data_IF_859160661559
#
_entry.id   IF_859160661559
#
_cell.length_a   1.000
_cell.length_b   1.000
_cell.length_c   1.000
_cell.angle_alpha   90.00
_cell.angle_beta   90.00
_cell.angle_gamma   90.00
#
_symmetry.space_group_name_H-M   'P 1'
#
loop_
_entity.id
_entity.type
_entity.pdbx_description
1 polymer ?
#
# COMPACT_ATOMS: atom_id res chain seq x y z
N UNK A 1 15.31 -18.42 23.99
CA UNK A 1 15.44 -19.55 22.91
C UNK A 1 14.26 -18.26 22.13
N UNK A 2 14.63 -18.39 20.98
CA UNK A 2 13.93 -17.51 19.70
C UNK A 2 12.55 -18.05 19.40
N UNK A 3 11.70 -16.90 20.03
CA UNK A 3 10.39 -16.94 19.72
C UNK A 3 10.38 -16.39 18.45
N UNK A 4 9.39 -17.00 17.66
CA UNK A 4 8.96 -16.54 16.26
C UNK A 4 7.04 -16.72 16.45
N UNK A 5 7.13 -14.98 15.98
CA UNK A 5 5.40 -14.51 15.96
C UNK A 5 5.19 -14.59 14.73
N UNK A 6 4.22 -14.99 14.07
CA UNK A 6 3.82 -14.65 12.96
C UNK A 6 3.19 -13.73 12.50
N UNK A 7 3.63 -13.28 11.25
CA UNK A 7 3.34 -11.65 10.71
C UNK A 7 2.04 -11.47 10.77
N UNK A 8 0.82 -11.72 10.41
CA UNK A 8 -0.55 -11.69 11.10
C UNK A 8 -0.67 -11.65 12.33
N UNK A 9 -0.40 -12.06 13.37
CA UNK A 9 -0.69 -11.89 14.85
C UNK A 9 0.47 -10.66 15.50
N UNK A 10 1.15 -9.43 14.83
CA UNK A 10 2.02 -8.72 15.23
C UNK A 10 1.37 -7.84 15.52
N UNK A 11 1.82 -7.03 17.04
CA UNK A 11 0.72 -5.67 17.14
C UNK A 11 2.20 -4.59 16.52
N UNK A 12 1.66 -3.15 16.43
CA UNK A 12 2.55 -2.10 16.40
C UNK A 12 3.53 -1.80 17.60
N UNK A 13 2.51 -2.35 19.02
CA UNK A 13 3.64 -2.63 19.84
C UNK A 13 4.70 -3.15 19.82
N UNK A 14 5.01 -4.38 19.52
CA UNK A 14 5.49 -5.30 19.64
C UNK A 14 6.45 -4.75 18.33
N UNK A 15 6.24 -4.42 17.69
CA UNK A 15 7.29 -3.85 16.22
C UNK A 15 8.05 -2.58 16.41
N UNK A 16 7.67 -1.76 18.13
CA UNK A 16 8.20 -0.66 18.12
C UNK A 16 9.34 -1.31 19.35
N UNK A 17 8.79 -2.38 20.30
CA UNK A 17 9.84 -2.80 20.57
C UNK A 17 10.74 -3.76 20.39
N UNK A 18 10.72 -4.30 19.31
CA UNK A 18 11.78 -5.47 18.96
C UNK A 18 12.44 -4.89 17.88
N UNK A 19 12.02 -4.22 17.28
CA UNK A 19 12.30 -3.71 15.64
C UNK A 19 12.63 -2.03 16.00
N UNK A 20 12.30 -1.25 16.96
CA UNK A 20 12.46 -0.21 17.38
C UNK A 20 11.94 1.14 16.21
N UNK A 21 10.74 0.54 16.22
CA UNK A 21 10.01 1.37 14.66
C UNK A 21 9.51 2.45 15.82
N UNK A 22 8.97 3.69 15.55
CA UNK A 22 8.68 5.01 16.18
C UNK A 22 7.90 5.78 15.42
N UNK A 23 6.98 5.60 15.57
CA UNK A 23 5.24 6.70 15.53
C UNK A 23 5.99 7.83 15.13
N UNK A 24 5.95 8.66 14.02
CA UNK A 24 5.99 9.99 13.96
C UNK A 24 4.68 10.69 14.33
N UNK A 25 4.25 11.94 14.96
CA UNK A 25 3.61 12.39 14.32
C UNK A 25 3.78 14.44 13.85
N UNK A 26 5.22 14.33 13.52
CA UNK A 26 5.56 15.64 13.34
C UNK A 26 5.46 15.84 12.00
N UNK A 27 4.51 16.64 11.16
CA UNK A 27 4.42 17.02 10.11
C UNK A 27 5.66 17.53 9.24
N UNK A 28 6.62 17.94 9.78
CA UNK A 28 7.80 17.76 9.42
C UNK A 28 8.68 16.90 8.73
N UNK A 29 8.30 15.57 9.52
CA UNK A 29 9.37 14.14 9.21
C UNK A 29 9.60 13.67 7.62
N UNK A 30 8.69 14.16 6.84
CA UNK A 30 8.88 13.91 5.80
C UNK A 30 7.55 15.04 4.87
N UNK A 31 8.36 15.38 4.41
CA UNK A 31 8.17 17.00 3.32
C UNK A 31 8.70 16.33 1.88
N UNK A 32 9.08 15.78 1.48
CA UNK A 32 9.95 15.74 0.39
C UNK A 32 8.63 14.88 -0.60
N UNK A 33 7.34 14.69 -0.15
CA UNK A 33 6.46 14.35 -1.02
C UNK A 33 4.74 15.44 -1.16
N UNK A 34 5.85 16.56 -0.31
CA UNK A 34 4.98 17.58 -0.92
C UNK A 34 5.87 18.88 -1.18
N UNK A 35 6.74 18.72 -0.79
CA UNK A 35 7.68 20.37 -1.14
C UNK A 35 8.42 20.29 -2.72
N UNK A 36 8.65 21.16 -3.17
CA UNK A 36 9.18 21.25 -4.76
C UNK A 36 8.58 20.34 -5.59
N UNK A 37 7.43 19.88 -5.70
CA UNK A 37 7.32 18.95 -6.37
C UNK A 37 7.33 19.69 -8.10
N UNK A 38 7.40 18.56 -8.94
CA UNK A 38 6.92 19.36 -10.22
C UNK A 38 5.45 19.68 -10.40
N UNK A 39 5.08 20.96 -11.28
CA UNK A 39 3.22 20.93 -11.73
C UNK A 39 3.16 20.08 -12.86
N UNK A 40 2.03 19.60 -12.53
CA UNK A 40 1.32 18.99 -13.67
C UNK A 40 1.02 19.41 -14.99
N UNK A 41 1.60 19.27 -15.89
CA UNK A 41 1.17 19.58 -17.25
C UNK A 41 -0.46 19.60 -17.64
N UNK A 42 -0.81 19.94 -18.54
CA UNK A 42 -2.40 20.32 -19.29
C UNK A 42 -2.33 18.46 -20.02
N UNK A 43 -1.50 17.90 -20.18
CA UNK A 43 -1.42 16.43 -20.86
C UNK A 43 -1.58 15.51 -19.41
N UNK A 44 -0.85 15.35 -18.56
CA UNK A 44 -1.43 15.00 -16.76
C UNK A 44 -2.21 14.86 -16.55
N UNK A 45 -2.95 16.11 -16.62
CA UNK A 45 -4.23 16.54 -16.22
C UNK A 45 -5.25 15.91 -16.56
N UNK A 46 -5.37 15.72 -18.06
CA UNK A 46 -6.50 15.20 -18.99
C UNK A 46 -6.48 13.54 -18.38
N UNK A 47 -4.87 13.27 -18.71
CA UNK A 47 -4.87 12.27 -18.25
C UNK A 47 -5.80 11.40 -17.13
N UNK A 48 -5.10 12.34 -15.59
CA UNK A 48 -5.74 11.81 -14.53
C UNK A 48 -7.40 12.24 -14.62
N UNK A 49 -8.00 13.13 -15.26
CA UNK A 49 -8.83 13.29 -15.18
C UNK A 49 -10.20 12.19 -15.87
N UNK A 50 -9.40 11.47 -17.26
CA UNK A 50 -9.78 10.27 -17.40
C UNK A 50 -9.85 9.13 -16.75
N UNK A 51 -9.12 8.95 -16.00
CA UNK A 51 -8.77 7.70 -14.59
C UNK A 51 -9.80 7.83 -13.62
N UNK A 52 -9.99 9.13 -13.61
CA UNK A 52 -11.13 9.87 -12.89
C UNK A 52 -12.51 9.74 -12.73
N UNK A 53 -13.39 10.02 -14.41
CA UNK A 53 -13.90 9.48 -15.27
C UNK A 53 -14.19 8.13 -15.29
N UNK A 54 -13.33 7.40 -15.64
CA UNK A 54 -13.37 5.73 -15.81
C UNK A 54 -13.55 5.24 -14.57
N UNK A 55 -13.39 6.00 -13.39
CA UNK A 55 -13.63 5.08 -12.32
C UNK A 55 -14.83 5.32 -11.63
N UNK A 56 -15.80 6.81 -11.81
CA UNK A 56 -17.39 7.70 -11.40
C UNK A 56 -17.68 6.27 -12.53
N UNK A 57 -17.59 6.36 -13.87
CA UNK A 57 -18.38 5.41 -14.39
C UNK A 57 -18.57 4.15 -14.40
N UNK A 58 -17.20 3.51 -13.93
CA UNK A 58 -17.99 2.07 -13.87
C UNK A 58 -18.69 1.62 -12.20
N UNK A 59 -17.91 2.84 -11.07
CA UNK A 59 -18.46 2.63 -9.58
C UNK A 59 -20.09 2.89 -9.53
N UNK A 60 -20.31 3.79 -10.69
CA UNK A 60 -21.81 4.10 -10.54
C UNK A 60 -23.31 3.13 -10.89
N UNK A 61 -22.35 2.02 -11.85
CA UNK A 61 -23.34 1.15 -12.11
C UNK A 61 -23.16 0.15 -10.99
N UNK A 62 -21.72 -0.23 -10.53
CA UNK A 62 -22.22 -1.38 -10.01
C UNK A 62 -20.51 -1.45 -8.66
N UNK A 63 -20.85 -1.61 -7.45
CA UNK A 63 -19.48 -1.14 -6.35
C UNK A 63 -18.20 -2.31 -7.05
N UNK A 64 -16.76 -1.87 -7.93
CA UNK A 64 -15.81 -1.90 -8.62
C UNK A 64 -15.37 -2.72 -7.31
N UNK A 65 -14.92 -4.67 -7.54
CA UNK A 65 -14.41 -4.90 -6.90
C UNK A 65 -12.93 -4.81 -6.79
N UNK A 66 -12.22 -5.40 -6.10
CA UNK A 66 -10.56 -4.77 -5.77
C UNK A 66 -10.30 -4.63 -7.33
N UNK A 67 -10.23 -5.97 -8.13
CA UNK A 67 -9.42 -6.10 -8.95
C UNK A 67 -9.58 -4.83 -10.15
N UNK A 68 -11.00 -4.78 -10.21
CA UNK A 68 -11.12 -3.23 -10.86
C UNK A 68 -10.77 -2.08 -10.40
N UNK A 69 -10.24 -1.86 -9.04
CA UNK A 69 -9.39 -0.63 -8.78
C UNK A 69 -8.34 -0.80 -9.36
N UNK A 70 -7.15 -2.07 -9.17
CA UNK A 70 -6.32 -1.88 -9.91
C UNK A 70 -6.19 -1.71 -10.86
N UNK A 71 -6.94 -2.54 -12.06
CA UNK A 71 -7.11 -1.99 -13.34
C UNK A 71 -7.46 -0.53 -13.56
N UNK A 72 -8.59 -0.02 -13.04
CA UNK A 72 -8.87 1.40 -13.54
C UNK A 72 -7.96 2.28 -12.69
N UNK A 73 -7.67 2.01 -11.63
CA UNK A 73 -7.10 3.30 -10.81
C UNK A 73 -5.55 2.86 -10.64
N UNK A 74 -5.52 2.18 -10.22
CA UNK A 74 -3.76 1.62 -9.58
C UNK A 74 -2.75 1.80 -10.84
N UNK A 75 -2.77 0.87 -11.65
CA UNK A 75 -2.12 0.22 -12.72
C UNK A 75 -2.54 1.46 -13.82
N UNK A 76 -2.96 2.25 -14.35
CA UNK A 76 -3.05 3.77 -14.94
C UNK A 76 -2.13 4.75 -14.00
N UNK A 77 -2.20 5.02 -12.46
CA UNK A 77 -1.52 5.56 -11.96
C UNK A 77 -0.17 5.98 -12.14
N UNK A 78 0.15 4.17 -11.66
CA UNK A 78 1.83 3.63 -11.89
C UNK A 78 2.29 3.83 -13.41
N UNK A 79 1.39 3.98 -14.74
CA UNK A 79 2.06 3.77 -15.37
C UNK A 79 2.42 5.41 -15.94
N UNK A 80 1.32 6.16 -15.42
CA UNK A 80 1.57 7.58 -15.57
C UNK A 80 2.78 8.45 -14.98
N UNK A 81 2.87 7.35 -13.64
CA UNK A 81 4.38 7.98 -13.00
C UNK A 81 5.24 7.32 -13.32
N UNK A 82 5.19 6.43 -14.46
CA UNK A 82 6.69 5.92 -15.57
C UNK A 82 7.11 4.44 -14.88
N UNK A 83 6.52 3.90 -13.77
CA UNK A 83 6.59 2.22 -12.90
C UNK A 83 6.75 1.67 -13.84
N UNK A 84 6.08 1.45 -15.15
CA UNK A 84 6.69 0.54 -15.77
C UNK A 84 7.46 0.27 -16.63
N UNK A 85 8.44 1.54 -17.03
CA UNK A 85 9.47 1.89 -17.36
C UNK A 85 10.90 1.59 -16.54
N UNK A 86 11.89 1.57 -17.64
CA UNK A 86 13.02 1.91 -17.12
C UNK A 86 13.80 2.66 -16.54
N UNK A 87 14.05 2.70 -15.00
CA UNK A 87 15.03 1.64 -14.58
C UNK A 87 13.95 1.01 -13.62
N UNK A 88 12.75 1.26 -13.67
CA UNK A 88 11.73 0.41 -12.66
C UNK A 88 11.37 -1.32 -13.31
N UNK A 89 10.87 -2.15 -12.20
CA UNK A 89 10.95 -3.08 -12.42
C UNK A 89 9.44 -3.65 -11.48
N UNK A 90 8.29 -4.18 -11.74
CA UNK A 90 7.60 -4.31 -10.63
C UNK A 90 7.77 -5.78 -10.44
N UNK A 91 7.59 -5.53 -9.57
CA UNK A 91 7.10 -7.57 -9.02
C UNK A 91 6.34 -7.69 -8.04
N UNK A 92 5.54 -8.52 -8.36
CA UNK A 92 4.31 -8.83 -7.33
C UNK A 92 4.56 -9.97 -5.93
N UNK A 93 4.91 -9.63 -5.43
CA UNK A 93 5.09 -10.43 -3.74
C UNK A 93 3.96 -11.11 -3.57
N UNK A 94 4.09 -12.01 -2.74
CA UNK A 94 3.01 -13.04 -2.63
C UNK A 94 2.04 -12.77 -1.47
N UNK A 95 0.52 -13.02 -1.89
CA UNK A 95 -0.66 -12.39 -1.23
C UNK A 95 -0.45 -13.14 0.27
N UNK A 96 -0.91 -12.21 1.49
CA UNK A 96 -0.59 -12.23 2.75
C UNK A 96 -2.30 -12.46 2.79
N UNK A 97 -2.93 -13.64 3.90
CA UNK A 97 -4.41 -13.36 4.45
C UNK A 97 -4.19 -12.94 5.88
N UNK A 98 -4.98 -11.75 6.02
CA UNK A 98 -4.88 -10.69 7.19
C UNK A 98 -6.41 -11.15 7.92
N UNK A 99 -6.34 -11.96 9.05
CA UNK A 99 -7.37 -11.79 9.92
C UNK A 99 -8.05 -10.77 10.96
N UNK A 100 -8.98 -10.42 11.62
CA UNK A 100 -9.20 -9.42 12.66
C UNK A 100 -10.20 -10.52 13.02
N UNK A 101 -10.45 -10.51 14.19
CA UNK A 101 -11.08 -11.09 15.18
C UNK A 101 -11.85 -10.06 16.12
N UNK A 102 -13.02 -9.42 15.43
CA UNK A 102 -14.05 -8.08 16.61
C UNK A 102 -15.58 -8.90 16.71
N UNK A 103 -15.27 -9.15 17.63
CA UNK A 103 -16.89 -9.16 18.39
C UNK A 103 -17.86 -10.38 17.51
N UNK A 104 -16.99 -11.47 17.47
CA UNK A 104 -17.44 -13.30 16.96
C UNK A 104 -17.57 -13.05 15.68
N UNK A 105 -16.97 -12.17 14.60
CA UNK A 105 -17.10 -12.31 13.61
C UNK A 105 -15.38 -11.79 12.68
N UNK A 106 -14.82 -13.17 12.49
CA UNK A 106 -13.36 -13.65 11.19
C UNK A 106 -13.40 -12.81 10.11
N UNK A 107 -13.18 -11.74 10.21
CA UNK A 107 -12.69 -10.58 9.04
C UNK A 107 -11.40 -11.26 8.03
N UNK A 108 -11.65 -11.83 6.94
CA UNK A 108 -10.25 -12.26 6.43
C UNK A 108 -10.15 -11.16 5.44
N UNK A 109 -8.60 -10.68 5.29
CA UNK A 109 -8.67 -10.01 4.04
C UNK A 109 -7.38 -10.63 3.63
N UNK A 110 -6.84 -9.92 2.24
CA UNK A 110 -5.62 -10.47 1.37
C UNK A 110 -4.77 -8.66 1.40
N UNK A 111 -3.71 -9.31 1.45
CA UNK A 111 -2.77 -7.86 0.92
C UNK A 111 -2.22 -8.46 -0.05
N UNK A 112 -1.81 -7.61 -1.29
CA UNK A 112 -1.15 -7.29 -2.30
C UNK A 112 0.06 -6.93 -2.53
N UNK A 113 1.34 -7.15 -3.09
CA UNK A 113 2.10 -6.46 -2.45
C UNK A 113 2.55 -5.92 -4.17
N UNK A 114 2.80 -5.12 -4.61
CA UNK A 114 3.92 -4.57 -5.41
C UNK A 114 4.90 -3.58 -5.31
N UNK A 115 6.24 -4.45 -5.42
CA UNK A 115 7.64 -3.95 -5.60
C UNK A 115 8.20 -3.40 -7.08
N UNK A 116 8.45 -2.00 -6.51
CA UNK A 116 9.07 -1.00 -7.32
C UNK A 116 10.47 -1.19 -6.82
N UNK A 117 11.55 -1.70 -7.69
CA UNK A 117 13.03 -1.47 -7.85
C UNK A 117 13.49 -1.35 -6.41
N UNK A 118 13.16 -2.53 -5.68
CA UNK A 118 13.27 -3.06 -4.11
C UNK A 118 12.63 -1.97 -3.27
N UNK A 119 12.55 -0.87 -3.49
CA UNK A 119 13.17 0.65 -2.84
C UNK A 119 11.29 1.05 -2.44
N UNK A 120 10.73 1.03 -3.24
CA UNK A 120 8.97 1.47 -3.30
C UNK A 120 8.19 0.36 -2.97
N UNK A 121 7.37 0.43 -2.07
CA UNK A 121 6.79 -0.58 -1.94
C UNK A 121 5.28 -0.28 -1.81
N UNK A 122 3.86 -0.75 -3.08
CA UNK A 122 3.20 -0.39 -3.14
C UNK A 122 1.99 -1.81 -2.69
N UNK A 123 1.37 -1.31 -1.13
CA UNK A 123 0.43 -2.23 -0.31
C UNK A 123 -1.23 -1.97 -0.93
N UNK A 124 -1.39 -3.06 -1.34
CA UNK A 124 -3.07 -3.08 -1.88
C UNK A 124 -3.60 -4.17 -0.97
N UNK A 125 -4.94 -3.56 -0.13
CA UNK A 125 -5.59 -4.37 0.36
C UNK A 125 -6.78 -4.87 0.25
N UNK A 126 -7.11 -6.48 -0.22
CA UNK A 126 -8.29 -6.80 -0.21
C UNK A 126 -8.59 -7.00 0.62
N UNK A 127 -9.99 -6.24 0.96
CA UNK A 127 -11.20 -6.55 2.08
C UNK A 127 -12.65 -6.60 1.22
N UNK A 128 -13.06 -7.67 1.80
CA UNK A 128 -14.74 -8.12 1.12
C UNK A 128 -15.34 -7.15 1.94
N UNK A 129 -15.29 -6.70 2.77
CA UNK A 129 -16.58 -5.42 3.60
C UNK A 129 -15.70 -4.15 3.91
N UNK A 130 -16.29 -3.56 3.63
CA UNK A 130 -16.04 -1.97 3.72
C UNK A 130 -15.99 -1.55 4.64
N UNK A 131 -15.78 -2.27 6.07
CA UNK A 131 -15.27 -2.45 8.01
C UNK A 131 -13.98 -2.32 8.10
N UNK A 132 -13.24 -3.10 6.86
CA UNK A 132 -11.94 -3.53 6.99
C UNK A 132 -11.23 -2.38 7.00
N UNK A 133 -10.60 -1.94 8.28
CA UNK A 133 -9.70 -0.36 8.24
C UNK A 133 -8.31 -1.03 7.79
N UNK A 134 -7.70 0.11 6.73
CA UNK A 134 -6.37 0.29 6.27
C UNK A 134 -5.32 -0.14 7.56
N UNK A 135 -5.69 0.72 8.28
CA UNK A 135 -4.78 0.29 9.51
C UNK A 135 -4.45 -0.89 10.12
N UNK A 136 -5.64 -2.28 10.17
CA UNK A 136 -5.50 -3.11 10.59
C UNK A 136 -4.01 -4.11 10.08
N UNK A 137 -4.00 -3.77 8.58
CA UNK A 137 -3.17 -4.66 7.68
C UNK A 137 -1.88 -4.12 8.17
N UNK A 138 -1.46 -2.34 8.59
CA UNK A 138 -0.24 -1.82 8.98
C UNK A 138 1.03 -2.93 9.38
N UNK A 139 0.42 -3.44 11.01
CA UNK A 139 2.08 -4.05 11.72
C UNK A 139 2.50 -4.95 10.68
N UNK A 140 1.37 -5.98 9.84
CA UNK A 140 1.88 -6.92 9.16
C UNK A 140 2.46 -6.46 7.65
N UNK A 141 2.03 -4.99 7.14
CA UNK A 141 2.73 -4.52 6.26
C UNK A 141 4.08 -4.04 6.39
N UNK A 142 4.27 -3.64 7.97
CA UNK A 142 5.44 -2.67 8.10
C UNK A 142 6.65 -4.11 8.60
N UNK A 143 6.44 -5.73 8.71
CA UNK A 143 7.28 -6.50 9.16
C UNK A 143 7.52 -7.09 7.42
N UNK A 144 6.93 -7.03 6.80
CA UNK A 144 7.29 -7.36 5.12
C UNK A 144 7.87 -6.32 4.85
N UNK A 145 7.72 -4.94 4.73
CA UNK A 145 8.99 -3.96 4.84
C UNK A 145 10.18 -4.15 5.59
N UNK A 146 10.42 -4.49 7.03
CA UNK A 146 11.26 -4.45 7.99
C UNK A 146 12.56 -5.90 7.47
N UNK A 147 11.49 -6.89 6.70
CA UNK A 147 12.13 -8.11 5.90
C UNK A 147 13.03 -7.53 4.98
N UNK A 148 12.67 -7.24 3.91
CA UNK A 148 12.74 -6.76 2.81
C UNK A 148 14.30 -5.32 2.75
N UNK A 149 14.48 -4.87 4.18
CA UNK A 149 15.27 -3.43 4.56
C UNK A 149 16.21 -3.94 3.72
N UNK A 150 17.42 -2.90 2.65
CA UNK A 150 18.54 -2.78 2.38
C UNK A 150 18.91 -1.68 3.17
N UNK A 151 20.00 -1.95 4.12
CA UNK A 151 20.25 -0.66 4.92
C UNK A 151 20.33 0.62 4.46
N UNK A 152 20.93 0.57 3.36
CA UNK A 152 21.78 1.59 3.03
C UNK A 152 20.74 2.61 1.62
N UNK A 153 19.49 2.53 2.00
CA UNK A 153 18.60 3.52 1.24
C UNK A 153 17.28 3.76 2.01
N UNK A 154 16.62 4.17 2.52
CA UNK A 154 15.07 4.85 2.39
C UNK A 154 14.63 4.03 1.65
N UNK A 155 13.39 2.88 2.51
CA UNK A 155 12.34 2.53 1.69
C UNK A 155 10.73 3.20 2.27
N UNK A 156 9.98 2.78 1.07
CA UNK A 156 8.79 3.54 1.44
C UNK A 156 7.61 2.72 0.90
N UNK A 157 6.54 2.74 1.59
CA UNK A 157 5.29 2.44 1.91
C UNK A 157 4.19 3.35 1.20
N UNK A 158 3.39 2.52 0.21
CA UNK A 158 2.00 3.61 0.24
C UNK A 158 0.78 2.24 -0.10
N UNK A 159 0.01 2.44 1.28
CA UNK A 159 -1.10 1.63 1.48
C UNK A 159 -2.47 1.69 1.07
N UNK A 160 -3.28 1.08 0.41
CA UNK A 160 -4.55 1.69 -0.43
C UNK A 160 -5.74 0.52 -0.10
N UNK A 161 -6.67 1.09 0.20
CA UNK A 161 -7.71 0.48 0.22
C UNK A 161 -8.87 0.57 -1.27
#
# INVERSE_FOLDING_TARGET
MVQTIQAQDITLEELQENFGLQLTTDSQFFREWQDNLPSLTDEEKRSLERVRSNYFNLVNRRPLLEEGVKLVILAPLLDLAGFFQSPFSITTETSVEISDEDNDLIVRGRIDVLVLQEKFWILVIESKRTKFDVTAALPQALVYMLKNSQHDCPMFAFLLN
#
